data_IF_421862869450
#
_entry.id   IF_421862869450
#
_cell.length_a   1.000
_cell.length_b   1.000
_cell.length_c   1.000
_cell.angle_alpha   90.00
_cell.angle_beta   90.00
_cell.angle_gamma   90.00
#
_symmetry.space_group_name_H-M   'P 1'
#
loop_
_entity.id
_entity.type
_entity.pdbx_description
1 polymer ?
#
# COMPACT_ATOMS: atom_id res chain seq x y z
N UNK A 1 4.20 -10.79 -8.86
CA UNK A 1 5.33 -10.66 -9.41
C UNK A 1 6.38 -11.46 -9.56
N UNK A 2 7.28 -12.26 -8.73
CA UNK A 2 8.37 -12.68 -8.88
C UNK A 2 8.40 -14.25 -9.68
N UNK A 3 7.52 -15.08 -9.95
CA UNK A 3 7.41 -15.59 -11.12
C UNK A 3 6.98 -15.34 -12.73
N UNK A 4 6.39 -14.37 -12.50
CA UNK A 4 6.62 -13.58 -14.01
C UNK A 4 8.03 -12.93 -14.54
N UNK A 5 8.63 -12.80 -13.57
CA UNK A 5 10.01 -11.81 -13.58
C UNK A 5 10.56 -13.41 -13.85
N UNK A 6 10.67 -14.20 -13.37
CA UNK A 6 11.90 -15.50 -13.78
C UNK A 6 11.24 -16.21 -15.52
N UNK A 7 10.19 -15.79 -15.45
CA UNK A 7 9.70 -16.78 -16.95
C UNK A 7 9.92 -15.61 -17.93
N UNK A 8 9.68 -14.28 -18.19
CA UNK A 8 10.32 -13.33 -18.80
C UNK A 8 11.77 -13.31 -18.68
N UNK A 9 12.60 -13.11 -17.97
CA UNK A 9 13.43 -13.61 -17.64
C UNK A 9 14.30 -14.85 -18.69
N UNK A 10 13.85 -15.92 -18.27
CA UNK A 10 14.05 -17.11 -19.17
C UNK A 10 13.58 -17.11 -20.87
N UNK A 11 12.64 -16.44 -20.64
CA UNK A 11 12.09 -16.00 -22.13
C UNK A 11 12.98 -14.36 -22.63
N UNK A 12 14.00 -14.16 -22.36
CA UNK A 12 14.36 -13.18 -22.74
C UNK A 12 13.92 -12.07 -23.14
N UNK A 13 12.59 -11.59 -22.16
CA UNK A 13 11.39 -10.24 -22.51
C UNK A 13 12.01 -9.60 -21.13
N UNK A 14 13.15 -8.89 -21.77
CA UNK A 14 13.70 -8.10 -20.28
C UNK A 14 12.92 -6.79 -20.30
N UNK A 15 12.10 -6.54 -21.06
CA UNK A 15 11.76 -5.66 -20.96
C UNK A 15 10.36 -5.39 -20.02
N UNK A 16 9.41 -6.62 -20.41
CA UNK A 16 8.21 -6.98 -19.53
C UNK A 16 8.88 -7.27 -18.31
N UNK A 17 9.82 -8.00 -18.09
CA UNK A 17 10.54 -8.10 -16.54
C UNK A 17 10.57 -6.95 -15.65
N UNK A 18 11.80 -6.05 -16.44
CA UNK A 18 11.82 -5.03 -15.67
C UNK A 18 10.34 -4.27 -15.36
N UNK A 19 9.52 -4.08 -16.31
CA UNK A 19 7.97 -3.42 -15.85
C UNK A 19 7.50 -4.18 -14.84
N UNK A 20 7.38 -5.79 -14.97
CA UNK A 20 7.14 -6.16 -13.63
C UNK A 20 8.00 -6.14 -12.33
N UNK A 21 8.94 -5.83 -12.07
CA UNK A 21 9.75 -5.54 -11.44
C UNK A 21 9.46 -3.74 -10.86
N UNK A 22 9.28 -2.90 -11.85
CA UNK A 22 8.95 -1.46 -11.81
C UNK A 22 7.38 -1.23 -10.72
N UNK A 23 6.57 -2.18 -11.39
CA UNK A 23 5.00 -1.72 -10.33
C UNK A 23 5.26 -2.59 -9.03
N UNK A 24 5.85 -3.99 -9.09
CA UNK A 24 6.19 -4.45 -7.94
C UNK A 24 7.09 -3.49 -6.74
N UNK A 25 7.87 -2.42 -7.09
CA UNK A 25 8.33 -1.51 -6.32
C UNK A 25 7.45 -0.59 -6.19
N UNK A 26 7.13 0.28 -7.22
CA UNK A 26 6.47 1.52 -7.20
C UNK A 26 5.01 1.32 -6.52
N UNK A 27 4.27 0.39 -7.18
CA UNK A 27 2.53 0.76 -6.72
C UNK A 27 2.57 -0.95 -5.96
N UNK A 28 3.12 -1.89 -5.72
CA UNK A 28 2.86 -2.67 -4.23
C UNK A 28 3.39 -2.42 -3.66
N UNK A 29 5.04 -2.35 -3.39
CA UNK A 29 5.84 -1.90 -2.12
C UNK A 29 5.78 -0.55 -1.29
N UNK A 30 6.11 0.57 -2.47
CA UNK A 30 6.03 2.06 -2.11
C UNK A 30 4.84 2.65 -1.72
N UNK A 31 4.03 2.17 -2.51
CA UNK A 31 2.51 2.81 -2.18
C UNK A 31 1.77 2.23 -1.18
N UNK A 32 1.83 0.84 -1.28
CA UNK A 32 0.70 0.09 -0.05
C UNK A 32 1.99 -0.81 0.74
N UNK A 33 2.80 -0.99 0.46
CA UNK A 33 2.87 -1.40 1.86
C UNK A 33 3.88 -0.89 2.84
N UNK A 34 4.73 -0.04 2.41
CA UNK A 34 5.46 1.16 2.91
C UNK A 34 4.18 1.56 4.08
N UNK A 35 3.39 2.43 3.47
CA UNK A 35 2.39 2.61 3.93
C UNK A 35 1.64 2.57 4.91
N UNK A 36 1.07 1.08 4.48
CA UNK A 36 0.44 0.59 5.44
C UNK A 36 1.32 -0.44 6.61
N UNK A 37 2.82 -0.11 6.50
CA UNK A 37 3.42 -0.58 7.83
C UNK A 37 3.65 0.18 8.19
N UNK A 38 3.59 1.36 8.24
CA UNK A 38 3.19 2.69 9.50
C UNK A 38 2.60 2.50 10.00
N UNK A 39 1.37 1.50 10.13
CA UNK A 39 0.42 0.95 11.07
C UNK A 39 0.84 0.11 12.21
N UNK A 40 2.08 -0.48 11.64
CA UNK A 40 2.93 -1.76 12.52
C UNK A 40 3.93 -1.62 12.33
N UNK A 41 4.70 -2.22 13.92
CA UNK A 41 6.07 -2.42 14.26
C UNK A 41 6.54 -3.57 13.54
N UNK A 42 6.10 -3.68 12.43
CA UNK A 42 6.86 -4.87 12.30
C UNK A 42 8.14 -4.90 10.92
N UNK A 43 8.94 -4.40 11.90
CA UNK A 43 10.41 -4.13 11.10
C UNK A 43 11.46 -5.34 10.62
N UNK A 44 10.84 -6.29 11.08
CA UNK A 44 11.80 -7.53 10.88
C UNK A 44 11.13 -7.99 9.37
N UNK A 45 9.85 -7.70 9.40
CA UNK A 45 9.16 -8.47 7.94
C UNK A 45 9.31 -7.32 7.01
N UNK A 46 9.08 -6.14 7.34
CA UNK A 46 9.47 -5.15 6.75
C UNK A 46 11.02 -5.20 5.49
N UNK A 47 12.22 -5.72 7.17
CA UNK A 47 13.45 -5.64 6.44
C UNK A 47 13.49 -7.37 5.38
N UNK A 48 12.87 -8.05 5.43
CA UNK A 48 12.52 -9.40 4.96
C UNK A 48 12.26 -9.09 2.74
N UNK A 49 11.23 -7.88 3.20
CA UNK A 49 10.45 -7.53 1.85
C UNK A 49 11.51 -6.68 1.34
N UNK A 50 11.98 -5.74 1.78
CA UNK A 50 13.23 -5.08 1.24
C UNK A 50 14.31 -6.11 1.03
N UNK A 51 15.26 -6.83 1.20
CA UNK A 51 15.84 -7.91 1.27
C UNK A 51 15.55 -8.39 -0.24
N UNK A 52 14.04 -9.18 -0.56
CA UNK A 52 13.25 -9.44 -1.48
C UNK A 52 13.11 -8.82 -2.43
N UNK A 53 12.60 -7.42 -2.52
CA UNK A 53 12.90 -6.48 -3.87
C UNK A 53 14.39 -6.20 -4.50
N UNK A 54 15.21 -5.92 -3.44
CA UNK A 54 16.51 -5.77 -3.94
C UNK A 54 17.03 -6.27 -4.73
N UNK A 55 16.94 -8.32 -4.21
CA UNK A 55 17.05 -9.28 -5.38
C UNK A 55 16.41 -9.20 -6.80
N UNK A 56 15.37 -8.77 -6.63
CA UNK A 56 14.34 -8.40 -8.11
C UNK A 56 15.12 -7.80 -8.63
N UNK A 57 15.42 -6.18 -8.42
CA UNK A 57 15.82 -5.10 -8.65
C UNK A 57 17.01 -5.15 -9.55
N UNK A 58 18.10 -6.14 -8.72
CA UNK A 58 19.35 -6.06 -9.01
C UNK A 58 20.14 -6.31 -10.38
N UNK A 59 19.21 -7.06 -11.16
CA UNK A 59 19.69 -7.47 -12.47
C UNK A 59 19.56 -6.49 -13.41
N UNK A 60 18.77 -5.59 -12.92
CA UNK A 60 18.18 -4.42 -13.80
C UNK A 60 18.87 -3.12 -13.66
N UNK A 61 19.01 -2.67 -11.93
CA UNK A 61 19.70 -2.21 -11.36
C UNK A 61 20.69 -2.38 -10.77
N UNK A 62 22.08 -2.43 -11.44
CA UNK A 62 22.92 -3.47 -10.29
C UNK A 62 23.48 -2.47 -9.22
N UNK A 63 23.86 -1.44 -9.30
CA UNK A 63 24.83 -0.60 -8.72
C UNK A 63 23.98 0.14 -7.52
N UNK A 64 22.89 0.73 -7.75
CA UNK A 64 22.27 1.56 -6.95
C UNK A 64 21.79 0.31 -5.78
N UNK A 65 21.20 -0.96 -6.22
CA UNK A 65 20.58 -1.99 -5.55
C UNK A 65 21.55 -2.51 -4.48
N UNK A 66 23.35 -2.92 -4.90
CA UNK A 66 23.69 -3.02 -4.10
C UNK A 66 24.91 -1.73 -3.54
N UNK A 67 24.17 -0.96 -3.45
CA UNK A 67 24.47 0.33 -2.13
C UNK A 67 23.41 0.32 -1.10
N UNK A 68 22.76 0.51 -1.58
CA UNK A 68 21.12 0.18 -0.35
C UNK A 68 21.42 -1.21 0.27
N UNK A 69 21.55 -2.30 -0.36
CA UNK A 69 22.24 -3.59 0.10
C UNK A 69 23.31 -3.57 1.34
N UNK A 70 24.64 -2.69 1.12
CA UNK A 70 25.47 -2.68 1.68
C UNK A 70 25.20 -1.18 2.95
N UNK A 71 23.92 -0.72 2.36
CA UNK A 71 23.87 0.16 3.73
C UNK A 71 22.93 -0.75 4.52
N UNK A 72 22.37 -1.49 4.04
CA UNK A 72 20.84 -2.12 4.79
C UNK A 72 22.21 -3.98 5.90
N UNK A 73 22.72 -4.42 5.37
CA UNK A 73 23.22 -5.39 5.55
C UNK A 73 24.76 -5.29 6.02
N UNK A 74 25.31 -4.26 5.62
CA UNK A 74 27.16 -4.31 5.83
C UNK A 74 27.94 -4.62 4.17
N UNK A 75 28.79 -4.23 4.75
CA UNK A 75 30.20 -4.16 3.36
C UNK A 75 30.82 -5.53 3.30
N UNK A 76 30.39 -6.38 4.13
CA UNK A 76 30.77 -7.81 3.96
C UNK A 76 29.81 -8.56 3.01
N UNK A 77 28.78 -8.09 3.06
CA UNK A 77 27.34 -9.03 2.17
C UNK A 77 27.06 -8.15 0.69
N UNK A 78 27.83 -9.20 -0.42
CA UNK A 78 27.41 -8.26 -1.48
C UNK A 78 25.92 -9.09 -1.61
N UNK A 79 25.30 -8.28 -2.52
CA UNK A 79 23.94 -8.33 -2.95
C UNK A 79 23.96 -9.64 -4.20
N UNK A 80 24.91 -8.95 -5.33
CA UNK A 80 25.18 -10.01 -5.95
C UNK A 80 25.99 -11.63 -6.07
N UNK A 81 26.55 -11.69 -4.59
CA UNK A 81 26.46 -13.12 -3.88
C UNK A 81 25.33 -14.26 -3.84
N UNK A 82 23.91 -13.15 -3.52
CA UNK A 82 22.73 -13.44 -3.11
C UNK A 82 22.47 -14.55 -4.07
N UNK A 83 21.38 -15.60 -3.27
CA UNK A 83 20.63 -16.06 -3.87
C UNK A 83 19.05 -15.74 -4.12
N UNK A 84 18.68 -16.03 -5.75
CA UNK A 84 17.66 -16.02 -6.15
C UNK A 84 16.16 -15.87 -5.48
N UNK A 85 14.73 -14.88 -5.08
CA UNK A 85 14.36 -15.15 -3.69
C UNK A 85 13.51 -16.42 -4.05
N UNK A 86 13.25 -16.92 -3.33
CA UNK A 86 12.21 -18.02 -3.53
C UNK A 86 10.70 -17.79 -3.35
N UNK A 87 9.94 -18.61 -3.83
CA UNK A 87 8.57 -18.09 -3.66
C UNK A 87 8.22 -18.04 -2.28
N UNK A 88 7.43 -16.72 -1.92
CA UNK A 88 6.69 -16.66 -0.28
C UNK A 88 5.56 -17.43 -0.47
N UNK A 89 5.28 -18.28 0.55
CA UNK A 89 3.77 -19.09 0.90
C UNK A 89 3.29 -17.45 1.32
N UNK A 90 1.68 -18.09 1.12
CA UNK A 90 0.74 -16.99 1.80
C UNK A 90 -0.57 -17.61 1.48
N UNK A 91 -1.27 -16.54 2.27
CA UNK A 91 -3.02 -16.99 2.27
C UNK A 91 -3.49 -16.36 0.76
N UNK A 92 -4.18 -16.72 0.35
CA UNK A 92 -5.14 -16.62 -0.74
C UNK A 92 -6.30 -15.51 -0.17
N UNK A 93 -6.74 -16.18 0.85
CA UNK A 93 -7.79 -15.64 1.61
C UNK A 93 -7.32 -14.14 2.13
N UNK A 94 -6.02 -14.17 2.70
CA UNK A 94 -5.85 -12.52 3.08
C UNK A 94 -5.45 -12.15 2.20
N UNK A 95 -5.15 -12.13 1.34
CA UNK A 95 -4.88 -11.40 -0.28
C UNK A 95 -5.94 -10.64 -0.56
N UNK A 96 -6.78 -11.46 -0.55
CA UNK A 96 -8.52 -11.14 -1.25
C UNK A 96 -8.98 -9.90 -0.27
N UNK A 97 -8.57 -10.25 1.35
CA UNK A 97 -9.20 -9.15 1.88
C UNK A 97 -8.26 -7.96 2.09
N UNK A 98 -7.16 -8.00 1.58
CA UNK A 98 -6.16 -6.84 1.35
C UNK A 98 -6.82 -6.16 0.19
N UNK A 99 -7.04 -7.14 -0.67
CA UNK A 99 -7.70 -6.44 -2.42
C UNK A 99 -8.66 -5.43 -1.91
N UNK A 100 -9.46 -5.94 -1.09
CA UNK A 100 -10.68 -4.81 -0.95
C UNK A 100 -10.39 -3.97 0.01
N UNK A 101 -9.72 -3.68 0.46
CA UNK A 101 -8.95 -2.34 1.32
C UNK A 101 -8.04 -2.03 0.51
N UNK A 102 -7.68 -2.09 -0.65
CA UNK A 102 -7.10 -1.53 -1.44
C UNK A 102 -8.38 -1.17 -2.42
N UNK A 103 -9.55 -1.18 -2.74
CA UNK A 103 -10.37 -0.62 -4.05
C UNK A 103 -11.18 0.06 -3.22
N UNK A 104 -11.19 0.06 -1.63
CA UNK A 104 -11.97 0.93 -0.65
C UNK A 104 -10.95 2.34 -0.53
N UNK A 105 -9.91 2.23 -0.28
CA UNK A 105 -8.98 3.47 -0.21
C UNK A 105 -9.05 3.94 -1.61
N UNK A 106 -8.75 3.07 -2.45
CA UNK A 106 -8.83 3.98 -3.78
C UNK A 106 -10.06 4.87 -4.51
N UNK A 107 -11.31 4.30 -4.32
CA UNK A 107 -12.35 4.44 -4.39
C UNK A 107 -12.38 6.38 -2.76
N UNK A 108 -11.81 6.13 -1.95
CA UNK A 108 -12.07 6.93 -1.02
C UNK A 108 -10.80 8.36 -1.73
N UNK A 109 -9.76 7.78 -1.73
CA UNK A 109 -8.74 8.64 -2.37
C UNK A 109 -9.49 9.46 -3.85
N UNK A 110 -10.03 8.60 -4.95
CA UNK A 110 -10.43 9.42 -5.68
C UNK A 110 -11.92 10.80 -5.32
N UNK A 111 -12.86 10.18 -4.61
CA UNK A 111 -13.63 11.24 -3.87
C UNK A 111 -13.00 12.55 -3.01
N UNK A 112 -11.87 11.95 -2.31
CA UNK A 112 -11.65 13.04 -1.59
C UNK A 112 -10.53 14.26 -2.27
N UNK A 113 -10.21 13.55 -3.14
CA UNK A 113 -9.23 14.20 -4.75
C UNK A 113 -10.18 15.26 -5.41
N UNK A 114 -11.48 14.95 -5.39
CA UNK A 114 -12.70 16.23 -5.92
C UNK A 114 -13.34 17.19 -4.72
N UNK A 115 -12.60 16.77 -3.45
CA UNK A 115 -13.46 17.55 -2.32
C UNK A 115 -11.99 18.59 -2.18
N UNK A 116 -12.33 19.87 -1.31
CA UNK A 116 -11.93 20.54 -0.84
C UNK A 116 -10.34 19.78 0.14
N UNK A 117 -9.36 20.47 0.08
CA UNK A 117 -8.09 20.01 0.57
C UNK A 117 -8.23 19.97 2.02
N UNK A 118 -9.00 19.15 2.75
CA UNK A 118 -9.05 19.00 4.29
C UNK A 118 -8.94 17.30 4.99
N UNK A 119 -8.32 17.32 5.93
CA UNK A 119 -8.32 15.86 6.53
C UNK A 119 -9.96 15.48 7.27
N UNK A 120 -10.47 14.55 6.25
CA UNK A 120 -11.75 14.32 6.96
C UNK A 120 -12.14 13.11 7.49
N UNK A 121 -12.80 13.16 8.30
CA UNK A 121 -12.99 11.64 9.32
C UNK A 121 -14.07 10.76 8.48
N UNK A 122 -13.86 9.34 8.60
CA UNK A 122 -14.78 8.76 7.69
C UNK A 122 -15.35 8.22 8.62
N UNK A 123 -16.53 7.99 8.46
CA UNK A 123 -18.13 7.46 9.67
C UNK A 123 -18.74 6.34 8.45
N UNK A 124 -18.83 5.12 9.41
CA UNK A 124 -19.70 4.26 8.55
C UNK A 124 -20.63 3.46 9.57
N UNK A 125 -21.50 2.55 9.11
CA UNK A 125 -22.38 2.58 10.26
C UNK A 125 -22.05 1.06 10.22
N UNK A 126 -22.17 0.01 9.26
CA UNK A 126 -21.88 -1.46 9.08
C UNK A 126 -21.15 -1.41 7.55
N UNK A 127 -20.11 -1.72 7.75
CA UNK A 127 -18.63 -2.12 7.14
C UNK A 127 -18.02 -3.05 7.48
N UNK A 128 -17.65 -4.64 7.45
CA UNK A 128 -17.14 -5.54 7.74
C UNK A 128 -14.91 -5.03 7.72
N UNK A 129 -15.14 -4.55 6.44
CA UNK A 129 -14.09 -4.39 5.61
C UNK A 129 -13.28 -2.91 6.83
N UNK A 130 -14.34 -2.38 6.75
CA UNK A 130 -13.65 -1.06 7.18
C UNK A 130 -13.07 -0.86 8.92
N UNK A 131 -14.58 -1.88 9.57
CA UNK A 131 -14.19 -2.26 11.12
C UNK A 131 -13.08 -2.75 11.42
N UNK A 132 -12.71 -3.86 10.53
CA UNK A 132 -11.68 -4.53 11.20
C UNK A 132 -10.11 -3.80 10.46
N UNK A 133 -10.47 -3.03 9.80
CA UNK A 133 -9.20 -2.37 9.27
C UNK A 133 -8.65 -0.77 9.10
N UNK A 134 -9.81 -0.16 10.83
CA UNK A 134 -9.26 0.96 10.64
C UNK A 134 -8.48 1.81 10.85
N UNK A 135 -7.45 1.04 11.47
CA UNK A 135 -6.42 2.21 11.34
C UNK A 135 -5.37 1.92 10.00
N UNK A 136 -5.76 0.85 9.22
CA UNK A 136 -4.85 0.86 7.99
C UNK A 136 -5.65 1.79 6.92
N UNK A 137 -7.17 1.97 6.63
CA UNK A 137 -8.03 2.70 5.68
C UNK A 137 -7.18 4.50 6.81
N UNK A 138 -7.53 4.36 7.46
CA UNK A 138 -7.04 5.77 8.17
C UNK A 138 -5.51 6.61 7.50
N UNK A 139 -4.67 5.35 7.71
CA UNK A 139 -2.93 6.12 7.34
C UNK A 139 -3.20 5.64 5.78
N UNK A 140 -4.32 4.98 5.26
CA UNK A 140 -3.48 4.81 3.35
C UNK A 140 -4.49 5.88 2.84
N UNK A 141 -5.62 6.05 3.51
CA UNK A 141 -7.20 7.13 2.80
C UNK A 141 -6.16 8.81 3.12
N UNK A 142 -5.09 8.98 4.15
CA UNK A 142 -4.89 10.35 4.80
C UNK A 142 -6.10 10.64 5.75
N UNK A 143 -6.53 10.06 6.21
CA UNK A 143 -7.93 10.50 7.07
C UNK A 143 -7.69 11.25 8.66
N UNK A 144 -8.02 12.07 8.81
CA UNK A 144 -8.11 12.20 10.46
C UNK A 144 -8.23 11.63 11.42
N UNK A 145 -9.67 10.62 10.96
CA UNK A 145 -9.86 9.49 11.64
C UNK A 145 -10.95 8.92 10.92
N UNK A 146 -11.16 7.30 11.18
CA UNK A 146 -12.23 6.56 11.36
C UNK A 146 -12.98 6.25 12.34
N UNK A 147 -14.35 5.98 12.17
CA UNK A 147 -15.10 5.74 13.23
C UNK A 147 -16.76 5.06 12.83
N UNK A 148 -16.98 3.86 13.72
CA UNK A 148 -18.22 3.94 13.63
C UNK A 148 -19.51 4.61 14.20
N UNK A 149 -20.55 5.19 13.50
CA UNK A 149 -21.81 5.65 13.83
C UNK A 149 -23.02 5.11 13.54
N UNK A 150 -24.09 4.87 14.24
CA UNK A 150 -25.40 4.37 14.03
C UNK A 150 -26.27 5.48 13.04
N UNK A 151 -26.07 7.01 13.69
CA UNK A 151 -26.68 7.64 13.22
C UNK A 151 -25.61 8.55 11.98
N UNK A 152 -25.02 8.53 11.31
CA UNK A 152 -24.01 9.21 10.66
C UNK A 152 -24.22 10.61 10.14
N UNK A 153 -23.28 11.46 10.52
CA UNK A 153 -24.04 12.84 9.66
C UNK A 153 -22.63 13.48 8.44
N UNK A 154 -22.72 14.17 7.67
CA UNK A 154 -21.57 14.72 6.97
C UNK A 154 -22.46 14.13 5.07
N UNK A 155 -21.30 14.24 4.55
CA UNK A 155 -21.73 13.93 3.00
C UNK A 155 -21.48 12.61 2.81
N UNK A 156 -22.67 12.06 2.50
CA UNK A 156 -22.68 10.99 1.91
C UNK A 156 -22.09 10.35 0.83
N UNK A 157 -21.35 9.19 1.07
CA UNK A 157 -20.61 8.62 0.01
C UNK A 157 -20.75 6.86 -0.36
N UNK A 158 -20.75 6.70 -1.33
CA UNK A 158 -20.99 5.23 -1.89
C UNK A 158 -19.91 4.47 -1.72
N UNK A 159 -18.94 3.48 -1.46
CA UNK A 159 -18.09 2.77 -1.16
C UNK A 159 -18.35 1.10 -2.18
N UNK A 160 -17.31 0.67 -2.95
CA UNK A 160 -17.76 -0.75 -2.95
C UNK A 160 -18.12 -1.64 -1.96
N UNK A 161 -19.20 -2.03 -2.06
CA UNK A 161 -19.77 -3.37 -0.89
C UNK A 161 -20.11 -2.16 0.38
N UNK A 162 -20.37 -1.07 0.58
CA UNK A 162 -20.79 -0.09 1.52
C UNK A 162 -21.02 1.24 1.64
N UNK A 163 -21.83 1.75 2.33
CA UNK A 163 -21.96 3.43 2.37
C UNK A 163 -20.90 4.15 3.34
N UNK A 164 -20.79 4.66 3.55
CA UNK A 164 -20.01 5.72 4.90
C UNK A 164 -20.13 7.30 4.50
N UNK A 165 -20.04 7.89 4.98
CA UNK A 165 -20.00 9.36 5.32
C UNK A 165 -18.85 10.04 5.85
N UNK A 166 -18.27 11.03 4.76
CA UNK A 166 -16.93 12.00 5.33
C UNK A 166 -17.96 13.46 6.18
N UNK A 167 -17.28 13.60 7.09
CA UNK A 167 -17.30 14.75 7.77
C UNK A 167 -15.93 15.56 7.92
N UNK A 168 -16.49 16.76 8.15
CA UNK A 168 -15.73 18.00 8.37
C UNK A 168 -15.91 18.79 9.77
N UNK A 169 -14.94 19.05 9.84
CA UNK A 169 -15.17 20.00 11.48
C UNK A 169 -15.63 21.19 11.27
N UNK A 170 -16.46 21.59 12.12
CA UNK A 170 -16.97 23.21 12.57
C UNK A 170 -16.26 24.57 11.74
N UNK A 171 -14.76 24.22 11.69
CA UNK A 171 -13.59 25.21 11.80
C UNK A 171 -13.51 24.96 9.96
N UNK A 172 -13.44 23.84 9.60
CA UNK A 172 -13.45 23.69 7.79
C UNK A 172 -14.43 23.94 7.14
N UNK A 173 -15.69 23.47 7.81
CA UNK A 173 -17.17 24.10 7.07
C UNK A 173 -17.15 25.54 7.12
N UNK A 174 -16.38 26.52 8.52
CA UNK A 174 -16.30 27.77 7.97
C UNK A 174 -15.73 28.99 6.99
N UNK A 175 -14.27 27.78 6.62
CA UNK A 175 -13.38 28.14 5.76
C UNK A 175 -14.32 27.95 4.31
N UNK A 176 -15.14 26.91 4.39
CA UNK A 176 -15.62 26.99 2.76
C UNK A 176 -16.48 27.61 2.93
N UNK A 177 -17.56 28.74 3.54
CA UNK A 177 -18.00 29.53 3.30
C UNK A 177 -17.80 31.07 2.93
N UNK A 178 -16.79 31.28 2.45
CA UNK A 178 -16.26 32.58 2.15
C UNK A 178 -15.47 32.34 0.85
#
# INVERSE_FOLDING_TARGET
ARQAIDDDITGYRFAEAMEVVYHCIWDDLADWYIEASKASDNIAFMRRVLSIALRLVHPFAPFVSETIWTTFRGEESLLISQHWPSQLKFSKRQASSFDRVIELVDELRNITSQLPPAKYCLVFDDCQTIGENQALVKSLAKLRNVRQDHTPHGLKIVLPHSTAWLELTEEEIADYKD
#
